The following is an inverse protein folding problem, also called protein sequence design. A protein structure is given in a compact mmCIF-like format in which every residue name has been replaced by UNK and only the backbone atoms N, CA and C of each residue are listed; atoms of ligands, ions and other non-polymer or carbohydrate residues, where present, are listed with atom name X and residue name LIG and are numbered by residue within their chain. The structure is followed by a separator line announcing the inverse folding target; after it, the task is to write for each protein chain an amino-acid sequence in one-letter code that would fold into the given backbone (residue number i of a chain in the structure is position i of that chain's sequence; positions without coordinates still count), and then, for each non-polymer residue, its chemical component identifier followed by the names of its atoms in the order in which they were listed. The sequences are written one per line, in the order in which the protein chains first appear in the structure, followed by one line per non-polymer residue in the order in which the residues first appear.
data_IF_188245635485
#
_entry.id   IF_188245635485
#
_cell.length_a   1.000
_cell.length_b   1.000
_cell.length_c   1.000
_cell.angle_alpha   90.00
_cell.angle_beta   90.00
_cell.angle_gamma   90.00
#
_symmetry.space_group_name_H-M   'P 1'
#
loop_
_entity.id
_entity.type
_entity.pdbx_description
1 polymer ?
#
# COMPACT_ATOMS: atom_id res chain seq x y z
N UNK A 1 21.91 -12.94 20.81
CA UNK A 1 22.85 -13.93 20.55
C UNK A 1 22.84 -14.63 21.10
N UNK A 2 21.45 -14.78 22.26
CA UNK A 2 21.42 -15.77 22.92
C UNK A 2 20.65 -17.32 22.52
N UNK A 3 19.58 -16.63 21.16
CA UNK A 3 18.97 -17.89 20.86
C UNK A 3 20.22 -18.76 20.02
N UNK A 4 21.27 -18.51 19.57
CA UNK A 4 22.50 -19.45 18.93
C UNK A 4 23.10 -20.08 19.68
N UNK A 5 23.64 -19.01 21.04
CA UNK A 5 24.58 -20.06 22.32
C UNK A 5 23.38 -21.16 22.37
N UNK A 6 22.20 -21.28 22.79
CA UNK A 6 21.17 -21.85 22.94
C UNK A 6 20.90 -23.44 22.25
N UNK A 7 21.63 -23.01 21.07
CA UNK A 7 21.36 -24.07 19.66
C UNK A 7 22.75 -24.63 19.24
N UNK A 8 23.81 -23.99 19.45
CA UNK A 8 25.04 -24.45 18.69
C UNK A 8 25.63 -25.21 20.44
N UNK A 9 25.13 -25.46 21.79
CA UNK A 9 26.13 -25.79 22.84
C UNK A 9 26.86 -25.99 23.01
N UNK A 10 27.48 -24.66 22.91
CA UNK A 10 29.51 -24.99 22.91
C UNK A 10 30.01 -25.03 21.72
N UNK A 11 29.57 -25.63 20.36
CA UNK A 11 30.42 -25.24 19.28
C UNK A 11 30.69 -23.75 18.97
N UNK A 12 31.85 -23.29 18.45
CA UNK A 12 32.26 -22.08 18.37
C UNK A 12 31.48 -21.38 17.04
N UNK A 13 31.15 -20.86 16.90
CA UNK A 13 31.14 -19.94 15.43
C UNK A 13 31.05 -18.80 15.26
N UNK A 14 31.43 -18.22 13.93
CA UNK A 14 31.34 -17.15 13.96
C UNK A 14 30.07 -16.20 13.47
N UNK A 15 30.17 -14.53 14.37
CA UNK A 15 29.10 -13.69 13.25
C UNK A 15 29.99 -13.04 12.32
N UNK A 16 29.14 -13.55 11.71
CA UNK A 16 30.09 -12.79 9.76
C UNK A 16 29.09 -11.49 9.84
N UNK A 17 28.01 -11.09 9.40
CA UNK A 17 27.54 -9.87 9.28
C UNK A 17 25.72 -9.97 10.60
N UNK A 18 26.02 -8.53 10.52
CA UNK A 18 24.65 -8.16 11.58
C UNK A 18 23.78 -7.49 10.50
N UNK A 19 22.49 -7.10 10.22
CA UNK A 19 21.67 -6.21 9.57
C UNK A 19 20.78 -5.79 10.38
N UNK A 20 20.02 -4.32 10.28
CA UNK A 20 18.68 -4.18 11.11
C UNK A 20 18.05 -4.71 10.21
N UNK A 21 16.59 -5.50 10.90
CA UNK A 21 15.39 -5.60 10.01
C UNK A 21 14.55 -4.73 10.66
N UNK A 22 13.88 -4.07 9.58
CA UNK A 22 12.38 -3.68 9.99
C UNK A 22 11.39 -3.48 8.59
N UNK A 23 10.19 -3.73 9.25
CA UNK A 23 8.92 -3.77 8.60
C UNK A 23 9.01 -2.91 7.37
N UNK A 24 8.82 -3.03 6.45
CA UNK A 24 8.66 -2.38 5.29
C UNK A 24 7.83 -2.40 4.62
N UNK A 25 6.59 -1.46 4.04
CA UNK A 25 5.42 -1.49 3.33
C UNK A 25 6.05 -0.37 2.04
N UNK A 26 5.45 -0.65 0.58
CA UNK A 26 5.52 -0.07 -0.42
C UNK A 26 4.26 0.87 -1.20
N UNK A 27 3.33 0.35 -0.21
CA UNK A 27 2.12 1.41 -0.48
C UNK A 27 2.19 2.83 -0.38
N UNK A 28 1.60 3.60 -1.44
CA UNK A 28 1.44 4.81 -1.45
C UNK A 28 0.17 5.78 -1.75
N UNK A 29 -0.05 6.51 -1.70
CA UNK A 29 -1.35 7.24 -1.96
C UNK A 29 -1.41 7.73 -3.63
N UNK A 30 -0.21 7.73 -4.40
CA UNK A 30 -0.20 7.55 -5.81
C UNK A 30 -0.46 6.20 -6.45
N UNK A 31 0.01 5.44 -5.54
CA UNK A 31 -0.18 4.06 -5.86
C UNK A 31 -1.21 3.61 -5.61
N UNK A 32 -2.24 4.08 -5.01
CA UNK A 32 -3.87 3.53 -4.25
C UNK A 32 -4.54 4.44 -5.30
N UNK A 33 -4.63 5.44 -6.32
CA UNK A 33 -4.71 6.19 -6.92
C UNK A 33 -4.64 5.80 -7.95
N UNK A 34 -3.77 5.33 -8.47
CA UNK A 34 -3.05 4.44 -9.83
C UNK A 34 -4.48 3.00 -10.03
N UNK A 35 -4.13 2.36 -8.46
CA UNK A 35 -5.11 1.70 -8.45
C UNK A 35 -6.77 2.02 -8.93
N UNK A 36 -7.00 2.99 -8.03
CA UNK A 36 -8.59 3.52 -8.10
C UNK A 36 -9.12 3.79 -9.52
N UNK A 37 -8.18 4.75 -10.60
CA UNK A 37 -8.14 4.43 -11.88
C UNK A 37 -8.22 3.55 -12.77
N UNK A 38 -7.54 2.20 -11.84
CA UNK A 38 -7.80 1.29 -13.58
C UNK A 38 -8.96 0.53 -13.08
N UNK A 39 -9.41 0.94 -12.10
CA UNK A 39 -11.23 0.82 -11.81
C UNK A 39 -12.09 1.29 -13.14
N UNK A 40 -11.60 2.09 -13.54
CA UNK A 40 -12.44 2.67 -14.90
C UNK A 40 -13.39 3.76 -14.26
N UNK A 41 -13.78 4.82 -15.70
CA UNK A 41 -15.09 6.32 -15.06
C UNK A 41 -16.30 5.37 -14.42
N UNK A 42 -17.06 4.33 -14.56
CA UNK A 42 -17.97 3.86 -14.27
C UNK A 42 -18.09 3.34 -13.15
N UNK A 43 -16.89 2.94 -12.61
CA UNK A 43 -16.77 2.46 -11.04
C UNK A 43 -16.38 3.54 -9.94
N UNK A 44 -15.62 4.52 -10.76
CA UNK A 44 -15.17 5.77 -9.82
C UNK A 44 -16.65 6.53 -10.00
N UNK A 45 -17.32 7.06 -11.10
CA UNK A 45 -18.90 7.97 -10.92
C UNK A 45 -19.47 7.08 -9.88
N UNK A 46 -19.51 5.46 -9.37
CA UNK A 46 -20.34 5.05 -8.62
C UNK A 46 -20.00 5.63 -6.99
N UNK A 47 -18.56 5.42 -7.00
CA UNK A 47 -17.73 5.84 -5.28
C UNK A 47 -18.20 7.13 -5.01
N UNK A 48 -18.42 7.73 -6.04
CA UNK A 48 -18.76 9.13 -6.18
C UNK A 48 -20.22 9.48 -5.53
N UNK A 49 -21.16 8.89 -6.42
CA UNK A 49 -22.97 8.77 -6.48
C UNK A 49 -23.29 8.38 -5.26
N UNK A 50 -23.17 7.19 -4.81
CA UNK A 50 -23.51 5.65 -4.21
C UNK A 50 -22.66 6.27 -2.41
N UNK A 51 -21.44 6.10 -2.17
CA UNK A 51 -20.80 6.29 -1.30
C UNK A 51 -20.14 7.63 -0.90
N UNK A 52 -20.27 8.84 -1.66
CA UNK A 52 -19.93 9.83 -1.16
C UNK A 52 -18.35 10.18 -1.27
N UNK A 53 -17.43 8.96 -1.51
CA UNK A 53 -15.88 8.72 -1.84
C UNK A 53 -15.67 7.57 -1.36
N UNK A 54 -14.11 7.53 -1.13
CA UNK A 54 -13.68 5.76 -1.25
C UNK A 54 -13.03 5.66 0.10
N UNK A 55 -12.83 4.93 0.87
CA UNK A 55 -11.87 3.85 1.86
C UNK A 55 -10.98 3.26 1.01
N UNK A 56 -9.50 2.80 0.92
CA UNK A 56 -8.55 2.12 0.35
C UNK A 56 -7.80 1.41 1.83
N UNK A 57 -8.19 0.66 2.45
CA UNK A 57 -7.33 -0.39 3.23
C UNK A 57 -6.28 -1.09 2.59
N UNK A 58 -4.93 -0.85 2.79
CA UNK A 58 -3.82 -1.35 2.15
C UNK A 58 -3.80 -3.10 3.32
N UNK A 59 -3.85 -4.31 2.33
CA UNK A 59 -3.95 -5.70 2.84
C UNK A 59 -2.82 -6.24 3.68
N UNK A 60 -1.33 -5.22 3.43
CA UNK A 60 -0.06 -5.51 3.78
C UNK A 60 -0.12 -4.93 5.05
N UNK A 61 -0.13 -3.65 5.04
CA UNK A 61 0.35 -2.63 6.28
C UNK A 61 -0.89 -2.55 6.98
N UNK A 62 -1.88 -2.46 6.68
CA UNK A 62 -3.41 -1.90 6.94
C UNK A 62 -3.57 -0.34 7.18
N UNK A 63 -2.76 0.41 6.69
CA UNK A 63 -2.73 1.68 6.39
C UNK A 63 -4.15 1.91 5.35
N UNK A 64 -4.49 2.98 5.98
CA UNK A 64 -6.25 3.39 5.56
C UNK A 64 -5.93 5.16 4.52
N UNK A 65 -6.83 4.77 3.45
CA UNK A 65 -6.46 5.94 2.67
C UNK A 65 -7.98 6.39 2.16
N UNK A 66 -8.10 7.27 2.23
CA UNK A 66 -9.24 8.17 2.18
C UNK A 66 -9.30 9.06 0.79
N UNK A 67 -10.18 9.10 0.23
CA UNK A 67 -11.01 9.78 -0.84
C UNK A 67 -12.08 10.65 -0.96
N UNK A 68 -11.77 12.16 -0.94
CA UNK A 68 -13.69 12.36 -0.88
C UNK A 68 -14.06 12.74 -2.41
N UNK A 69 -14.83 13.17 -2.75
CA UNK A 69 -15.31 13.59 -3.77
C UNK A 69 -14.68 14.64 -4.61
N UNK A 70 -13.79 15.02 -4.29
CA UNK A 70 -13.18 15.76 -4.79
C UNK A 70 -11.59 15.16 -5.26
N UNK A 71 -11.16 14.69 -4.84
CA UNK A 71 -10.10 13.55 -4.98
C UNK A 71 -10.63 12.50 -6.25
N UNK A 72 -12.18 11.95 -5.97
CA UNK A 72 -12.13 10.92 -6.79
C UNK A 72 -12.37 11.95 -8.71
N UNK A 73 -13.08 13.21 -8.24
CA UNK A 73 -13.26 14.07 -9.46
C UNK A 73 -11.79 14.34 -9.90
N UNK A 74 -10.83 14.32 -9.33
CA UNK A 74 -9.68 14.41 -10.12
C UNK A 74 -9.00 13.24 -10.80
N UNK A 75 -9.42 11.92 -10.43
CA UNK A 75 -8.76 10.70 -10.75
C UNK A 75 -10.08 10.52 -11.98
N UNK A 76 -10.97 10.65 -11.93
CA UNK A 76 -11.71 11.15 -13.42
C UNK A 76 -11.26 12.19 -14.43
N UNK A 77 -10.64 12.99 -14.18
CA UNK A 77 -10.52 14.11 -14.83
C UNK A 77 -8.99 13.04 -15.37
N UNK A 78 -8.19 12.13 -14.64
CA UNK A 78 -7.04 11.24 -15.16
C UNK A 78 -7.43 10.42 -15.92
N UNK A 79 -8.31 9.29 -15.82
CA UNK A 79 -8.78 8.65 -17.07
C UNK A 79 -9.19 8.94 -18.24
N UNK A 80 -9.82 10.18 -18.14
CA UNK A 80 -10.18 10.81 -19.52
C UNK A 80 -9.08 10.93 -20.21
N UNK A 81 -8.22 11.75 -19.58
CA UNK A 81 -6.68 11.97 -20.10
C UNK A 81 -6.18 10.90 -21.07
N UNK A 82 -5.75 9.93 -20.22
CA UNK A 82 -5.58 8.22 -20.17
C UNK A 82 -6.10 7.78 -21.85
N UNK A 83 -7.29 7.84 -21.75
CA UNK A 83 -8.45 7.06 -22.73
C UNK A 83 -7.85 7.76 -24.76
N UNK A 84 -6.91 9.34 -24.34
CA UNK A 84 -7.06 10.02 -26.16
C UNK A 84 -5.57 9.71 -26.16
#
# INVERSE_FOLDING_TARGET
SDILNIIFQGIPYDLLEEKEIAFKCNCSRERVEAALISLGMEELERLVVEEGGAQVKCEFCKALYEFDEKDLKALQDEVIRKVH
#
